data_IF_745209665458
#
_entry.id   IF_745209665458
#
_cell.length_a   1.000
_cell.length_b   1.000
_cell.length_c   1.000
_cell.angle_alpha   90.00
_cell.angle_beta   90.00
_cell.angle_gamma   90.00
#
_symmetry.space_group_name_H-M   'P 1'
#
loop_
_entity.id
_entity.type
_entity.pdbx_description
1 polymer ?
#
# COMPACT_ATOMS: atom_id res chain seq x y z
N UNK A 1 2.34 28.82 -2.67
CA UNK A 1 2.36 27.33 -2.41
C UNK A 1 1.51 26.72 -1.70
N UNK A 2 1.10 25.93 -3.03
CA UNK A 2 0.01 24.85 -2.16
C UNK A 2 0.55 23.78 -1.17
N UNK A 3 -0.43 23.00 -0.10
CA UNK A 3 0.17 21.87 0.66
C UNK A 3 0.26 21.39 -0.68
N UNK A 4 1.09 20.14 -0.30
CA UNK A 4 0.98 18.95 -1.49
C UNK A 4 0.73 17.92 -0.73
N UNK A 5 0.46 17.63 0.81
CA UNK A 5 -0.23 17.03 1.30
C UNK A 5 -1.54 16.52 0.58
N UNK A 6 -1.89 15.11 0.62
CA UNK A 6 -3.18 14.35 0.24
C UNK A 6 -4.10 15.18 1.17
N UNK A 7 -5.39 15.36 0.72
CA UNK A 7 -6.27 16.59 1.40
C UNK A 7 -7.45 14.72 1.96
N UNK A 8 -8.47 15.61 2.60
CA UNK A 8 -8.93 14.42 3.54
C UNK A 8 -10.04 13.68 2.46
N UNK A 9 -10.73 14.56 1.48
CA UNK A 9 -11.67 14.17 0.57
C UNK A 9 -11.06 13.03 -0.15
N UNK A 10 -9.99 13.35 -0.05
CA UNK A 10 -8.94 12.18 -1.23
C UNK A 10 -8.70 10.79 -0.07
N UNK A 11 -8.20 10.85 1.13
CA UNK A 11 -8.09 10.42 2.05
C UNK A 11 -9.18 9.08 1.93
N UNK A 12 -10.76 9.55 2.40
CA UNK A 12 -11.91 9.20 2.84
C UNK A 12 -12.31 8.46 1.04
N UNK A 13 -11.88 8.69 -0.13
CA UNK A 13 -12.04 7.67 -1.26
C UNK A 13 -11.08 6.56 -0.75
N UNK A 14 -10.04 7.00 -0.59
CA UNK A 14 -8.68 5.73 -0.37
C UNK A 14 -9.11 4.44 0.52
N UNK A 15 -9.71 5.15 1.79
CA UNK A 15 -10.16 4.11 3.18
C UNK A 15 -11.44 3.42 2.45
N UNK A 16 -12.83 4.14 1.40
CA UNK A 16 -13.62 3.69 1.01
C UNK A 16 -13.10 2.77 -0.22
N UNK A 17 -12.32 2.83 -1.42
CA UNK A 17 -12.09 1.81 -1.88
C UNK A 17 -11.07 0.12 -1.46
N UNK A 18 -10.08 0.57 -0.35
CA UNK A 18 -9.50 0.32 0.61
C UNK A 18 -10.29 -1.58 1.29
N UNK A 19 -12.02 -0.48 1.56
CA UNK A 19 -12.90 -1.12 2.53
C UNK A 19 -13.62 -2.09 1.23
N UNK A 20 -14.20 -1.49 0.17
CA UNK A 20 -14.53 -2.21 -0.75
C UNK A 20 -13.36 -3.28 -1.54
N UNK A 21 -12.02 -3.34 -1.73
CA UNK A 21 -11.31 -4.45 -2.13
C UNK A 21 -11.14 -5.61 -0.59
N UNK A 22 -11.66 -4.87 0.49
CA UNK A 22 -11.41 -6.05 1.59
C UNK A 22 -12.47 -6.74 1.51
N UNK A 23 -13.82 -6.71 0.81
CA UNK A 23 -14.78 -7.15 0.84
C UNK A 23 -14.73 -8.23 0.11
N UNK A 24 -13.89 -8.43 -1.18
CA UNK A 24 -13.48 -9.32 -2.29
C UNK A 24 -12.38 -10.18 -1.64
N UNK A 25 -11.74 -10.05 -0.72
CA UNK A 25 -10.56 -10.88 -0.10
C UNK A 25 -11.00 -12.23 0.29
N UNK A 26 -9.98 -13.17 -0.40
CA UNK A 26 -10.05 -14.60 -0.18
C UNK A 26 -8.96 -15.05 0.52
N UNK A 27 -9.85 -15.37 2.11
CA UNK A 27 -8.93 -15.93 3.06
C UNK A 27 -9.59 -17.17 3.93
N UNK A 28 -9.82 -18.15 3.15
CA UNK A 28 -10.24 -19.12 3.64
C UNK A 28 -9.74 -19.94 4.55
N UNK A 29 -8.42 -19.56 5.16
CA UNK A 29 -7.97 -20.22 6.33
C UNK A 29 -7.75 -19.56 7.56
N UNK A 30 -7.07 -17.99 7.21
CA UNK A 30 -7.50 -16.76 8.30
C UNK A 30 -8.42 -16.39 8.83
N UNK A 31 -9.43 -16.25 7.85
CA UNK A 31 -10.53 -15.71 8.14
C UNK A 31 -10.54 -14.14 8.30
N UNK A 32 -9.32 -13.47 7.96
CA UNK A 32 -8.77 -12.01 8.26
C UNK A 32 -8.71 -11.06 7.04
N UNK A 33 -9.47 -10.87 6.46
CA UNK A 33 -9.70 -9.90 5.03
C UNK A 33 -8.81 -8.90 5.51
N UNK A 34 -8.05 -8.31 4.23
CA UNK A 34 -7.59 -6.70 4.02
C UNK A 34 -7.94 -6.27 2.75
N UNK A 35 -8.22 -5.11 2.77
CA UNK A 35 -7.93 -4.32 1.79
C UNK A 35 -7.04 -3.20 1.87
N UNK A 36 -6.49 -2.58 0.48
CA UNK A 36 -5.57 -1.42 0.65
C UNK A 36 -5.94 -0.64 -1.16
N UNK A 37 -5.78 0.97 -0.82
CA UNK A 37 -6.09 1.24 -1.65
C UNK A 37 -4.87 2.96 -1.45
N UNK A 38 -4.07 3.29 -2.89
CA UNK A 38 -3.20 4.07 -2.77
C UNK A 38 -4.04 5.04 -4.58
N UNK A 39 -2.95 6.20 -4.11
CA UNK A 39 -3.29 7.23 -5.26
C UNK A 39 -2.01 7.36 -6.10
N UNK A 40 -1.86 7.55 -7.49
CA UNK A 40 -0.78 7.39 -8.33
C UNK A 40 -0.58 8.96 -8.32
N UNK A 41 0.56 9.52 -9.07
CA UNK A 41 0.88 10.84 -8.65
C UNK A 41 -0.08 11.43 -10.00
N UNK A 42 -0.41 10.61 -11.08
CA UNK A 42 -1.15 11.54 -12.18
C UNK A 42 -2.51 11.16 -11.91
N UNK A 43 -3.12 10.84 -10.59
CA UNK A 43 -4.62 10.74 -10.38
C UNK A 43 -5.02 9.50 -10.08
N UNK A 44 -4.79 8.30 -10.89
CA UNK A 44 -5.10 7.20 -10.70
C UNK A 44 -5.11 6.83 -9.32
N UNK A 45 -6.30 5.77 -9.07
CA UNK A 45 -6.47 5.12 -7.70
C UNK A 45 -6.24 3.48 -8.29
N UNK A 46 -5.83 2.83 -7.00
CA UNK A 46 -4.83 1.34 -6.89
C UNK A 46 -5.45 0.84 -5.91
N UNK A 47 -5.80 -0.42 -6.17
CA UNK A 47 -6.45 -1.18 -5.29
C UNK A 47 -5.90 -2.33 -4.79
N UNK A 48 -5.77 -3.13 -4.25
CA UNK A 48 -6.09 -4.70 -3.65
C UNK A 48 -6.39 -5.18 -2.61
N UNK A 49 -6.39 -6.80 -2.70
CA UNK A 49 -6.98 -7.42 -1.29
C UNK A 49 -6.19 -8.69 -1.18
N UNK A 50 -5.80 -8.81 -0.13
CA UNK A 50 -5.24 -10.48 0.33
C UNK A 50 -5.87 -11.91 -0.10
N UNK A 51 -5.00 -12.40 -1.05
CA UNK A 51 -5.82 -13.72 -1.40
C UNK A 51 -4.58 -14.74 -0.87
N UNK A 52 -5.13 -15.55 -0.18
CA UNK A 52 -4.69 -16.69 0.57
C UNK A 52 -4.53 -18.20 -0.41
N UNK A 53 -3.02 -18.83 -0.02
CA UNK A 53 -3.21 -20.27 -0.60
C UNK A 53 -2.92 -21.36 0.56
N UNK A 54 -3.36 -22.39 0.36
CA UNK A 54 -2.98 -23.97 1.03
C UNK A 54 -1.65 -23.83 1.76
N UNK A 55 -0.75 -23.72 0.43
CA UNK A 55 0.53 -22.87 0.81
C UNK A 55 1.10 -21.63 1.10
N UNK A 56 0.82 -21.62 2.58
CA UNK A 56 1.00 -20.11 2.79
C UNK A 56 2.28 -19.62 2.37
N UNK A 57 3.36 -19.84 2.17
CA UNK A 57 4.39 -19.21 1.35
C UNK A 57 4.12 -18.37 0.10
N UNK A 58 3.17 -18.73 -0.13
CA UNK A 58 2.90 -18.14 -2.13
C UNK A 58 1.48 -17.19 -1.54
N UNK A 59 0.96 -16.98 -0.38
CA UNK A 59 -0.22 -16.22 0.04
C UNK A 59 0.43 -14.81 -0.30
N UNK A 60 -0.81 -13.92 -1.06
CA UNK A 60 -0.59 -12.52 -1.32
C UNK A 60 -1.12 -11.73 -0.58
N UNK A 61 -0.20 -10.92 0.29
CA UNK A 61 -0.52 -9.61 0.32
C UNK A 61 -1.44 -8.76 0.08
N UNK A 62 -2.72 -7.69 0.27
CA UNK A 62 -3.32 -6.68 -0.57
C UNK A 62 -2.30 -5.75 -1.16
N UNK A 63 -1.65 -5.19 -0.54
CA UNK A 63 -0.13 -4.78 -1.42
C UNK A 63 0.32 -5.43 -2.50
N UNK A 64 0.16 -6.56 -2.84
CA UNK A 64 0.59 -7.13 -3.79
C UNK A 64 -0.06 -7.26 -4.99
N UNK A 65 -1.55 -7.40 -4.59
CA UNK A 65 -2.34 -6.80 -5.92
C UNK A 65 -2.41 -5.36 -6.13
N UNK A 66 -2.38 -4.65 -4.89
CA UNK A 66 -2.48 -3.07 -5.39
C UNK A 66 -1.09 -2.53 -6.22
N UNK A 67 0.01 -3.03 -6.16
CA UNK A 67 0.99 -2.83 -6.99
C UNK A 67 1.02 -3.57 -8.37
N UNK A 68 0.97 -5.05 -8.20
CA UNK A 68 0.54 -5.44 -10.04
C UNK A 68 -0.51 -4.70 -10.64
N UNK A 69 -1.91 -4.11 -10.39
CA UNK A 69 -2.62 -3.03 -10.78
C UNK A 69 -1.60 -1.57 -10.88
N UNK A 70 -1.14 -1.12 -9.89
CA UNK A 70 -0.31 0.24 -10.57
C UNK A 70 0.34 -0.11 -11.82
N UNK A 71 1.40 -1.48 -11.63
CA UNK A 71 1.85 -1.80 -13.31
C UNK A 71 1.39 -1.77 -14.29
N UNK A 72 0.29 -2.95 -14.44
CA UNK A 72 -0.26 -3.49 -15.23
C UNK A 72 -0.83 -2.17 -15.78
N UNK A 73 -1.47 -0.92 -15.23
CA UNK A 73 -2.06 0.32 -15.74
C UNK A 73 -1.73 1.26 -16.16
N UNK A 74 -0.21 1.04 -15.81
CA UNK A 74 1.01 2.39 -16.20
C UNK A 74 2.00 2.85 -15.62
N UNK A 75 1.86 2.06 -14.51
CA UNK A 75 3.21 2.19 -13.59
C UNK A 75 2.91 3.97 -13.02
N UNK A 76 3.97 4.41 -12.72
CA UNK A 76 3.87 5.33 -12.42
C UNK A 76 4.38 5.54 -10.30
N UNK A 77 4.45 6.72 -9.90
CA UNK A 77 4.42 6.79 -8.38
C UNK A 77 3.44 6.71 -7.44
N UNK A 78 3.66 6.35 -6.31
CA UNK A 78 2.72 6.02 -5.51
C UNK A 78 2.61 7.28 -4.67
N UNK A 79 2.33 8.20 -4.45
CA UNK A 79 2.11 9.32 -3.33
C UNK A 79 0.87 9.26 -2.27
N UNK A 80 0.27 8.60 -1.62
CA UNK A 80 -0.54 8.01 -0.85
C UNK A 80 -1.16 6.85 0.12
N UNK A 81 -1.37 6.37 0.79
CA UNK A 81 -1.67 4.52 0.76
C UNK A 81 -2.53 4.52 1.84
N UNK A 82 -3.58 3.79 1.92
CA UNK A 82 -4.16 3.01 3.19
C UNK A 82 -4.39 1.65 3.07
N UNK A 83 -4.86 1.27 4.42
CA UNK A 83 -5.20 -0.21 3.77
C UNK A 83 -6.24 -0.33 5.30
N UNK A 84 -7.15 -1.43 5.70
CA UNK A 84 -8.36 -1.63 6.27
C UNK A 84 -8.21 -3.02 6.29
N UNK A 85 -8.65 -3.34 7.80
CA UNK A 85 -8.94 -4.93 8.43
C UNK A 85 -10.93 -5.21 8.25
N UNK A 86 -10.84 -6.65 8.05
CA UNK A 86 -12.51 -6.79 8.09
C UNK A 86 -13.31 -5.75 8.53
N UNK A 87 -13.34 -5.34 9.61
CA UNK A 87 -14.13 -4.14 10.03
C UNK A 87 -13.60 -2.58 9.37
N UNK A 88 -13.17 -2.71 8.62
CA UNK A 88 -12.92 -1.57 7.82
C UNK A 88 -12.04 -0.74 9.29
N UNK A 89 -11.71 -0.80 10.00
CA UNK A 89 -10.54 -0.04 10.74
C UNK A 89 -9.01 -0.13 10.01
N UNK A 90 -8.54 1.11 10.02
CA UNK A 90 -7.43 0.91 9.43
C UNK A 90 -6.03 0.01 10.04
N UNK A 91 -5.21 0.02 9.17
CA UNK A 91 -4.15 -1.47 9.53
C UNK A 91 -3.14 -1.06 9.14
N UNK A 92 -2.13 -1.58 9.59
CA UNK A 92 -0.53 -1.45 8.99
C UNK A 92 -0.22 -2.19 8.65
N UNK A 93 0.42 -2.20 7.25
CA UNK A 93 1.11 -3.24 6.57
C UNK A 93 2.27 -4.19 6.99
N UNK A 94 2.41 -5.17 6.75
CA UNK A 94 3.48 -5.58 7.12
C UNK A 94 4.92 -5.45 6.73
N UNK A 95 6.01 -5.72 7.68
CA UNK A 95 7.54 -5.42 7.21
C UNK A 95 7.66 -5.67 5.31
N UNK A 96 7.07 -7.00 5.12
CA UNK A 96 7.38 -6.93 3.61
C UNK A 96 6.88 -6.15 2.60
N UNK A 97 5.72 -5.67 2.99
CA UNK A 97 4.65 -5.02 2.01
C UNK A 97 5.09 -3.24 2.25
N UNK A 98 5.91 -2.98 3.37
CA UNK A 98 6.61 -1.68 3.49
C UNK A 98 8.20 -1.70 3.11
N UNK A 99 8.50 -2.66 2.36
CA UNK A 99 9.71 -3.22 1.53
C UNK A 99 8.94 -2.65 -0.28
N UNK A 100 8.01 -3.49 -0.41
CA UNK A 100 7.56 -3.68 -1.53
C UNK A 100 7.38 -2.30 -1.82
N UNK A 101 6.18 -1.37 -1.17
CA UNK A 101 5.30 0.18 -1.11
C UNK A 101 7.13 0.70 -1.34
N UNK A 102 7.83 0.90 -0.93
CA UNK A 102 9.14 1.46 -0.90
C UNK A 102 9.71 1.43 -2.70
N UNK A 103 9.69 0.30 -3.01
CA UNK A 103 10.12 0.67 -4.59
C UNK A 103 9.61 1.37 -5.59
N UNK A 104 8.09 1.73 -5.07
CA UNK A 104 6.56 1.95 -6.08
C UNK A 104 6.52 3.69 -5.15
N UNK A 105 7.09 4.16 -3.83
CA UNK A 105 6.62 5.34 -3.50
C UNK A 105 7.36 5.85 -2.76
N UNK A 106 8.92 4.96 -2.07
CA UNK A 106 10.31 6.03 -2.01
C UNK A 106 9.57 6.53 -0.33
N UNK A 107 10.48 7.32 0.30
CA UNK A 107 10.36 7.73 1.44
C UNK A 107 9.22 8.75 1.73
N UNK A 108 8.72 9.31 0.97
CA UNK A 108 7.62 10.77 1.04
C UNK A 108 6.32 10.26 0.74
N UNK A 109 6.00 8.65 0.53
CA UNK A 109 4.94 8.21 0.45
C UNK A 109 4.20 8.53 1.72
N UNK A 110 2.90 9.02 1.82
CA UNK A 110 2.31 9.35 3.04
C UNK A 110 1.27 8.27 2.74
N UNK A 111 1.16 7.84 4.54
CA UNK A 111 0.71 6.53 4.60
C UNK A 111 -0.68 7.11 6.27
N UNK A 112 -1.89 6.94 5.82
CA UNK A 112 -2.84 6.93 6.44
C UNK A 112 -2.70 5.57 7.92
N UNK A 113 -2.21 6.09 8.70
CA UNK A 113 -1.97 4.22 9.77
C UNK A 113 -2.79 4.90 11.05
N UNK A 114 -3.14 3.76 11.77
CA UNK A 114 -3.85 4.08 13.16
C UNK A 114 -3.27 5.03 13.73
N UNK A 115 -1.97 5.21 13.74
CA UNK A 115 -1.42 6.33 14.98
C UNK A 115 -1.27 7.57 14.24
N UNK A 116 -1.78 8.04 12.82
CA UNK A 116 -2.11 9.26 12.22
C UNK A 116 -1.35 9.28 11.18
N UNK A 117 -1.73 10.31 10.66
CA UNK A 117 -0.59 10.20 9.28
C UNK A 117 0.69 10.31 9.13
N UNK A 118 1.29 9.36 8.27
CA UNK A 118 3.40 8.80 8.37
C UNK A 118 3.55 9.19 7.00
N UNK A 119 4.59 9.41 7.04
CA UNK A 119 5.24 8.95 5.66
C UNK A 119 5.95 7.48 5.58
N UNK A 120 6.34 6.67 4.70
CA UNK A 120 6.89 5.12 5.01
C UNK A 120 8.35 5.74 4.82
N UNK A 121 9.06 6.40 4.99
CA UNK A 121 10.20 6.36 5.93
C UNK A 121 10.23 6.43 7.18
N UNK A 122 9.00 6.93 7.93
CA UNK A 122 8.71 6.84 9.40
C UNK A 122 8.70 5.51 9.84
N UNK A 123 8.12 4.02 8.70
CA UNK A 123 7.78 3.11 9.08
C UNK A 123 8.46 2.25 8.64
N UNK A 124 9.62 2.71 8.25
CA UNK A 124 10.16 1.59 7.34
C UNK A 124 12.32 2.83 7.20
N UNK A 125 12.64 2.88 8.37
CA UNK A 125 13.80 3.13 8.45
C UNK A 125 14.87 2.94 7.84
N UNK A 126 16.16 3.62 7.43
CA UNK A 126 17.19 2.71 6.94
C UNK A 126 17.06 1.63 5.97
N UNK A 127 15.91 1.97 4.86
CA UNK A 127 15.23 1.23 3.96
C UNK A 127 16.70 0.76 3.25
N UNK A 128 16.10 -0.28 2.66
CA UNK A 128 17.11 -1.02 1.45
C UNK A 128 16.14 -0.43 -0.10
N UNK A 129 16.52 0.00 -0.75
CA UNK A 129 16.26 0.45 -2.21
C UNK A 129 17.21 0.23 -3.83
N UNK A 130 16.40 1.03 -4.71
CA UNK A 130 17.15 0.78 -6.12
C UNK A 130 18.90 1.59 -6.08
N UNK A 131 18.81 2.18 -5.45
CA UNK A 131 19.89 3.28 -5.09
C UNK A 131 21.12 2.44 -4.52
N UNK A 132 20.51 1.88 -3.72
CA UNK A 132 21.84 1.00 -3.06
C UNK A 132 22.46 -0.05 -4.64
N UNK A 133 21.50 -1.07 -5.04
CA UNK A 133 22.29 -1.44 -6.00
C UNK A 133 22.96 -0.80 -7.07
N UNK A 134 22.41 1.05 -7.58
CA UNK A 134 23.06 1.57 -8.32
C UNK A 134 24.80 2.00 -8.17
N UNK A 135 24.92 2.05 -6.53
CA UNK A 135 25.99 2.35 -5.98
C UNK A 135 26.88 0.95 -6.02
N UNK A 136 26.36 -0.27 -6.05
CA UNK A 136 27.71 -1.16 -6.20
C UNK A 136 28.06 -1.17 -8.03
N UNK A 137 26.89 -0.79 -8.78
CA UNK A 137 27.28 -0.98 -10.32
C UNK A 137 27.94 0.34 -10.94
N UNK A 138 28.27 1.48 -10.07
CA UNK A 138 28.85 2.74 -10.47
C UNK A 138 30.58 2.37 -9.84
#
# INVERSE_FOLDING_TARGET
MGDTRTDDATWALLRDLATEAMTRAYVPYSAYPVGAAALVEDGRTVSGCNVENAAYGVTLCAECGLVSELVRSGGGRLVAFTCVDGDGELLVPCGRCRQLLWEHGGPGLEMLMPSGLRTLADLLPDAFGPDHLERTHG
#
